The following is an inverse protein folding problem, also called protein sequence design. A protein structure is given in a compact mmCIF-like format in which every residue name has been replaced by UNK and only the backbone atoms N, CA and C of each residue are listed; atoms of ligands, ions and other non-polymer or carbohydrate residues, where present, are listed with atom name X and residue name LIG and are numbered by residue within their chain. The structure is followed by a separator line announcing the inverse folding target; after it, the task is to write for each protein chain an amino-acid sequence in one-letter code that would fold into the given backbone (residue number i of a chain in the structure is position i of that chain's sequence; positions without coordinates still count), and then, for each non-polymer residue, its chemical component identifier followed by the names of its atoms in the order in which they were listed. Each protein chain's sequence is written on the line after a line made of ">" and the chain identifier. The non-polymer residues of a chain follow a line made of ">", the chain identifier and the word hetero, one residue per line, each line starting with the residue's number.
data_IF_661591211948
#
_entry.id   IF_661591211948
#
_cell.length_a   1.000
_cell.length_b   1.000
_cell.length_c   1.000
_cell.angle_alpha   90.00
_cell.angle_beta   90.00
_cell.angle_gamma   90.00
#
_symmetry.space_group_name_H-M   'P 1'
#
loop_
_entity.id
_entity.type
_entity.pdbx_description
1 polymer ?
#
# COMPACT_ATOMS: atom_id res chain seq x y z
N UNK A 1 9.61 20.13 30.35
CA UNK A 1 9.82 20.09 28.97
C UNK A 1 8.67 20.34 27.98
N UNK A 2 7.62 19.83 28.40
CA UNK A 2 6.46 19.89 27.66
C UNK A 2 6.17 21.55 26.99
N UNK A 3 6.56 22.28 27.49
CA UNK A 3 6.32 23.93 27.67
C UNK A 3 7.48 24.46 26.85
N UNK A 4 8.28 23.70 26.78
CA UNK A 4 10.08 24.12 25.98
C UNK A 4 9.38 23.78 24.39
N UNK A 5 9.27 22.69 24.36
CA UNK A 5 8.76 22.23 23.11
C UNK A 5 7.52 22.97 22.16
N UNK A 6 6.52 23.44 23.02
CA UNK A 6 5.33 24.01 22.29
C UNK A 6 5.62 25.56 22.52
N UNK A 7 6.52 26.07 22.99
CA UNK A 7 6.84 27.58 23.22
C UNK A 7 7.83 27.61 21.73
N UNK A 8 8.71 26.81 21.55
CA UNK A 8 9.82 26.91 20.17
C UNK A 8 9.55 26.27 19.20
N UNK A 9 8.55 25.20 19.16
CA UNK A 9 8.13 24.82 18.21
C UNK A 9 6.61 24.63 17.87
N UNK A 10 5.38 25.74 17.74
CA UNK A 10 4.08 26.39 18.06
C UNK A 10 3.54 25.33 17.22
N UNK A 11 3.94 24.55 15.97
CA UNK A 11 3.58 24.09 14.86
C UNK A 11 3.12 22.82 15.33
N UNK A 12 3.94 22.37 15.92
CA UNK A 12 4.09 20.97 16.44
C UNK A 12 2.44 20.48 17.25
N UNK A 13 1.57 19.60 16.35
CA UNK A 13 0.55 18.85 17.32
C UNK A 13 0.43 18.35 18.35
N UNK A 14 -0.25 18.63 19.41
CA UNK A 14 -0.07 18.23 20.69
C UNK A 14 0.54 16.95 21.16
N UNK A 15 -0.47 15.61 19.93
CA UNK A 15 0.33 14.61 20.16
C UNK A 15 0.95 14.20 19.79
N UNK A 16 1.86 14.24 18.54
CA UNK A 16 3.26 14.50 18.60
C UNK A 16 4.26 15.19 19.18
N UNK A 17 4.24 16.03 20.13
CA UNK A 17 4.83 16.82 21.17
C UNK A 17 5.23 15.44 22.48
N UNK A 18 3.55 14.97 22.98
CA UNK A 18 3.63 13.66 23.55
C UNK A 18 4.64 12.69 23.07
N UNK A 19 4.69 12.19 22.34
CA UNK A 19 5.44 11.13 21.46
C UNK A 19 6.98 11.57 21.52
N UNK A 20 7.43 12.46 20.99
CA UNK A 20 8.72 13.22 21.02
C UNK A 20 9.20 13.38 22.32
N UNK A 21 8.06 13.64 23.19
CA UNK A 21 8.96 13.77 24.88
C UNK A 21 8.79 12.45 25.52
N UNK A 22 7.72 11.35 24.81
CA UNK A 22 8.41 10.20 25.60
C UNK A 22 9.41 9.27 25.04
N UNK A 23 10.22 9.77 23.49
CA UNK A 23 11.26 9.25 23.39
C UNK A 23 12.26 10.19 24.16
N UNK A 24 12.08 11.53 24.26
CA UNK A 24 13.25 12.16 24.90
C UNK A 24 13.27 11.31 26.27
N UNK A 25 12.13 10.93 26.87
CA UNK A 25 12.20 10.63 28.33
C UNK A 25 12.99 9.24 28.76
N UNK A 26 12.57 8.21 27.46
CA UNK A 26 13.57 6.94 27.00
C UNK A 26 15.07 6.94 26.48
N UNK A 27 15.29 8.23 25.75
CA UNK A 27 16.55 8.91 25.65
C UNK A 27 17.39 9.07 27.16
N UNK A 28 16.55 9.97 27.97
CA UNK A 28 17.02 10.08 28.79
C UNK A 28 17.25 8.76 30.43
N UNK A 29 16.43 8.21 30.13
CA UNK A 29 16.58 6.72 31.34
C UNK A 29 17.62 5.87 30.64
N UNK A 30 17.73 6.27 29.64
CA UNK A 30 19.24 4.64 28.90
C UNK A 30 20.82 5.65 29.02
N UNK A 31 20.34 6.82 29.29
CA UNK A 31 21.03 7.99 29.84
C UNK A 31 21.65 8.26 31.01
N UNK A 32 20.97 7.90 32.13
CA UNK A 32 20.70 8.38 33.62
C UNK A 32 22.18 8.36 34.20
N UNK A 33 22.91 7.28 34.16
CA UNK A 33 23.64 6.58 35.06
C UNK A 33 25.00 7.81 34.32
N UNK A 34 24.68 8.04 32.93
CA UNK A 34 26.10 8.68 32.82
C UNK A 34 26.12 10.50 32.60
N UNK A 35 24.87 10.39 32.91
CA UNK A 35 24.40 11.91 33.19
C UNK A 35 24.38 12.64 34.49
N UNK A 36 24.20 11.21 36.06
CA UNK A 36 24.45 11.67 37.34
C UNK A 36 25.55 12.76 37.78
N UNK A 37 27.16 11.89 36.92
CA UNK A 37 28.41 12.70 37.60
C UNK A 37 28.54 14.14 36.38
N UNK A 38 27.46 14.88 35.90
CA UNK A 38 27.72 15.75 34.78
C UNK A 38 26.79 17.03 35.72
N UNK A 39 26.03 16.97 37.04
CA UNK A 39 25.34 17.67 37.83
C UNK A 39 24.34 18.45 36.66
N UNK A 40 23.29 18.82 37.27
CA UNK A 40 21.73 19.24 36.99
C UNK A 40 22.01 20.32 36.01
N UNK A 41 22.95 21.06 36.14
CA UNK A 41 23.08 22.27 34.06
C UNK A 41 23.65 21.46 33.32
N UNK A 42 24.29 20.44 33.48
CA UNK A 42 24.90 19.10 32.75
C UNK A 42 23.89 18.64 32.08
N UNK A 43 23.10 17.96 33.04
CA UNK A 43 21.57 17.24 32.49
C UNK A 43 20.52 17.70 31.86
N UNK A 44 20.16 18.75 32.00
CA UNK A 44 19.26 19.86 31.07
C UNK A 44 20.40 20.73 30.23
N UNK A 45 21.13 21.02 29.84
CA UNK A 45 21.71 21.22 28.55
C UNK A 45 21.60 20.15 27.58
N UNK A 46 21.78 18.57 28.02
CA UNK A 46 21.57 17.30 27.46
C UNK A 46 20.49 16.90 27.15
N UNK A 47 19.29 17.36 27.80
CA UNK A 47 18.12 16.86 27.73
C UNK A 47 17.33 18.05 26.60
N UNK A 48 17.79 19.23 26.78
CA UNK A 48 17.64 20.16 25.88
C UNK A 48 18.15 19.67 24.24
N UNK A 49 19.35 19.19 23.88
CA UNK A 49 19.81 18.77 23.03
C UNK A 49 19.39 17.91 21.88
N UNK A 50 18.72 16.74 23.08
CA UNK A 50 18.07 15.78 22.79
C UNK A 50 17.23 16.12 22.06
N UNK A 51 16.08 16.52 22.77
CA UNK A 51 14.82 17.19 22.71
C UNK A 51 14.70 18.20 21.41
N UNK A 52 15.67 18.91 21.09
CA UNK A 52 15.83 19.39 19.76
C UNK A 52 15.82 18.39 18.62
N UNK A 53 17.12 17.67 18.86
CA UNK A 53 17.44 16.52 18.06
C UNK A 53 16.57 15.36 18.07
N UNK A 54 15.60 15.54 18.45
CA UNK A 54 13.93 14.90 18.27
C UNK A 54 13.36 14.99 17.54
N UNK A 55 13.11 16.58 17.60
CA UNK A 55 12.54 17.23 17.07
C UNK A 55 12.52 17.66 15.77
N UNK A 56 13.89 17.61 15.29
CA UNK A 56 14.62 17.56 13.76
C UNK A 56 13.96 16.60 12.64
N UNK A 57 14.64 15.53 13.90
CA UNK A 57 14.44 14.12 13.38
C UNK A 57 13.00 13.74 12.60
N UNK A 58 11.62 14.55 13.27
CA UNK A 58 10.28 13.98 13.23
C UNK A 58 10.14 15.11 11.92
N UNK A 59 10.71 16.26 12.25
CA UNK A 59 10.20 16.85 10.53
C UNK A 59 10.71 16.27 9.53
N UNK A 60 12.24 15.96 9.40
CA UNK A 60 13.00 15.28 8.40
C UNK A 60 12.36 14.11 8.28
N UNK A 61 11.55 12.96 9.44
CA UNK A 61 10.69 11.97 8.99
C UNK A 61 8.91 12.69 8.20
N UNK A 62 8.76 13.62 8.62
CA UNK A 62 7.08 13.73 7.98
C UNK A 62 7.55 14.49 6.45
N UNK A 63 8.40 15.26 6.22
CA UNK A 63 8.54 15.67 4.87
C UNK A 63 9.01 14.26 3.88
N UNK A 64 9.49 12.87 4.68
CA UNK A 64 9.79 12.55 3.74
C UNK A 64 8.41 11.50 3.52
N UNK A 65 7.38 11.55 4.65
CA UNK A 65 5.93 10.95 4.58
C UNK A 65 5.45 11.42 3.58
N UNK A 66 5.61 12.88 3.59
CA UNK A 66 4.67 13.87 2.39
C UNK A 66 5.37 13.28 0.75
N UNK A 67 6.49 13.07 0.90
CA UNK A 67 7.02 12.94 -0.62
C UNK A 67 6.65 11.29 -0.86
N UNK A 68 6.58 10.82 0.05
CA UNK A 68 5.81 9.31 -0.56
C UNK A 68 4.58 9.35 -0.43
N UNK A 69 3.85 10.33 0.24
CA UNK A 69 2.29 10.37 0.01
C UNK A 69 2.06 11.31 -1.58
N UNK A 70 2.92 11.84 -1.68
CA UNK A 70 2.96 12.74 -3.25
C UNK A 70 3.04 11.20 -4.03
N UNK A 71 4.11 10.34 -4.45
CA UNK A 71 4.49 9.86 -5.34
C UNK A 71 3.37 8.65 -5.42
N UNK A 72 2.53 8.65 -4.12
CA UNK A 72 1.39 7.31 -4.30
C UNK A 72 0.01 7.88 -4.68
N UNK A 73 -0.16 9.35 -4.36
CA UNK A 73 -1.23 9.72 -4.93
C UNK A 73 -0.96 9.55 -6.88
N UNK A 74 0.32 10.08 -6.90
CA UNK A 74 0.52 10.00 -8.77
C UNK A 74 0.43 8.45 -9.43
N UNK A 75 1.13 7.72 -8.50
CA UNK A 75 0.60 6.58 -9.07
C UNK A 75 -0.82 5.79 -9.09
N UNK A 76 -2.02 5.93 -8.09
CA UNK A 76 -2.72 6.11 -8.25
C UNK A 76 -3.99 6.31 -9.17
N UNK A 77 -3.26 8.18 -9.03
CA UNK A 77 -4.19 8.44 -11.12
C UNK A 77 -3.62 8.14 -11.88
N UNK A 78 -2.25 7.64 -11.91
CA UNK A 78 -2.34 6.88 -13.18
C UNK A 78 -2.74 5.91 -13.52
N UNK A 79 -3.31 4.78 -11.94
CA UNK A 79 -4.53 3.75 -12.42
C UNK A 79 -5.37 4.49 -12.93
N UNK A 80 -6.40 5.49 -12.21
CA UNK A 80 -7.21 5.92 -12.60
C UNK A 80 -7.38 6.66 -14.01
N UNK A 81 -6.17 6.69 -15.02
CA UNK A 81 -6.43 7.76 -15.79
C UNK A 81 -6.23 6.32 -16.87
N UNK A 82 -5.55 5.25 -16.50
CA UNK A 82 -5.55 4.16 -17.73
C UNK A 82 -6.71 3.66 -17.56
N UNK A 83 -7.93 3.29 -17.18
CA UNK A 83 -9.55 2.89 -17.20
C UNK A 83 -10.39 3.58 -17.79
N UNK A 84 -10.06 3.81 -18.85
CA UNK A 84 -11.79 4.99 -19.38
C UNK A 84 -13.08 3.89 -19.14
N UNK A 85 -13.85 3.91 -18.49
CA UNK A 85 -15.31 3.80 -17.93
C UNK A 85 -15.78 2.90 -19.52
N UNK A 86 -15.62 3.29 -20.76
CA UNK A 86 -15.21 2.92 -21.96
C UNK A 86 -14.53 1.45 -22.29
N UNK A 87 -13.50 1.65 -22.17
CA UNK A 87 -12.45 0.24 -22.12
C UNK A 87 -12.90 -0.47 -21.14
N UNK A 88 -13.79 -0.15 -19.84
CA UNK A 88 -14.12 -1.29 -19.22
C UNK A 88 -15.61 -1.87 -19.57
N UNK A 89 -16.29 -1.10 -20.27
CA UNK A 89 -17.51 -1.49 -20.82
C UNK A 89 -17.45 -2.06 -22.28
N UNK A 90 -16.85 -1.82 -23.25
CA UNK A 90 -15.95 -2.74 -23.85
C UNK A 90 -15.42 -4.38 -23.81
N UNK A 91 -14.66 -4.17 -22.84
CA UNK A 91 -13.73 -5.41 -22.12
C UNK A 91 -15.27 -6.10 -21.69
N UNK A 92 -16.12 -5.88 -20.79
CA UNK A 92 -17.28 -6.39 -20.67
C UNK A 92 -18.24 -6.82 -21.34
N UNK A 93 -18.26 -6.24 -22.27
CA UNK A 93 -19.28 -6.88 -23.74
C UNK A 93 -18.38 -8.09 -24.60
N UNK A 94 -17.14 -7.75 -24.59
CA UNK A 94 -16.45 -8.85 -25.36
C UNK A 94 -16.62 -9.79 -24.56
N UNK A 95 -16.37 -9.84 -22.92
CA UNK A 95 -16.15 -10.63 -22.23
C UNK A 95 -17.66 -11.56 -22.07
N UNK A 96 -18.60 -10.82 -22.17
CA UNK A 96 -20.11 -11.46 -22.13
C UNK A 96 -20.48 -12.08 -23.34
N UNK A 97 -19.93 -11.76 -24.30
CA UNK A 97 -20.29 -12.34 -25.89
C UNK A 97 -19.38 -13.79 -25.83
N UNK A 98 -18.31 -14.02 -25.65
CA UNK A 98 -17.69 -14.99 -25.23
C UNK A 98 -18.29 -16.10 -24.09
N UNK A 99 -18.66 -15.64 -22.79
CA UNK A 99 -19.11 -16.63 -22.18
C UNK A 99 -20.90 -17.15 -22.83
N UNK A 100 -21.65 -16.19 -23.72
CA UNK A 100 -22.58 -16.63 -24.30
C UNK A 100 -22.45 -17.66 -25.55
N UNK A 101 -20.85 -17.59 -26.25
CA UNK A 101 -20.58 -18.31 -26.88
C UNK A 101 -20.37 -19.89 -26.43
N UNK A 102 -20.11 -19.65 -25.40
CA UNK A 102 -19.53 -21.37 -24.28
C UNK A 102 -20.91 -22.20 -23.87
N UNK A 103 -21.04 -23.40 -24.32
CA UNK A 103 -21.56 -24.64 -23.34
C UNK A 103 -21.68 -24.47 -21.84
N UNK A 104 -22.53 -24.74 -21.51
CA UNK A 104 -22.95 -24.88 -19.97
C UNK A 104 -21.72 -25.87 -19.34
N UNK A 105 -20.98 -27.14 -19.97
CA UNK A 105 -20.28 -27.28 -19.21
C UNK A 105 -18.68 -26.66 -19.63
N UNK A 106 -18.44 -26.03 -20.52
CA UNK A 106 -17.61 -24.59 -20.64
C UNK A 106 -17.30 -23.91 -19.79
N UNK A 107 -18.89 -23.15 -19.33
CA UNK A 107 -19.04 -22.39 -18.45
C UNK A 107 -18.31 -23.01 -16.84
N UNK A 108 -19.08 -23.80 -16.97
CA UNK A 108 -18.65 -24.78 -15.64
C UNK A 108 -16.95 -24.59 -15.28
N UNK A 109 -16.36 -25.11 -16.02
CA UNK A 109 -14.65 -25.31 -16.37
C UNK A 109 -14.04 -23.41 -15.73
N UNK A 110 -14.92 -22.58 -16.63
CA UNK A 110 -14.37 -21.28 -16.11
C UNK A 110 -14.85 -20.35 -14.88
N UNK A 111 -15.78 -21.26 -14.65
CA UNK A 111 -15.99 -20.63 -12.77
C UNK A 111 -15.52 -21.39 -11.70
N UNK A 112 -15.06 -22.84 -12.13
CA UNK A 112 -13.83 -23.36 -10.68
C UNK A 112 -12.68 -22.66 -11.34
N UNK A 113 -12.34 -22.41 -12.43
CA UNK A 113 -10.47 -21.98 -12.65
C UNK A 113 -10.62 -20.73 -11.87
N UNK A 114 -11.29 -19.64 -12.44
CA UNK A 114 -10.93 -18.52 -11.91
C UNK A 114 -12.15 -18.09 -11.17
N UNK A 115 -13.20 -18.49 -10.53
CA UNK A 115 -13.73 -18.13 -9.61
C UNK A 115 -14.04 -18.70 -8.27
N UNK A 116 -13.70 -19.95 -7.92
CA UNK A 116 -13.01 -20.49 -6.54
C UNK A 116 -11.95 -20.81 -6.46
N UNK A 117 -11.47 -20.68 -5.17
CA UNK A 117 -10.22 -20.71 -4.51
C UNK A 117 -10.05 -21.76 -4.17
N UNK A 118 -10.34 -23.10 -4.70
CA UNK A 118 -9.86 -24.61 -4.74
C UNK A 118 -8.49 -24.96 -5.70
N UNK A 119 -7.53 -24.88 -4.44
CA UNK A 119 -6.23 -25.48 -5.08
C UNK A 119 -6.27 -26.89 -4.95
N UNK A 120 -7.32 -27.57 -5.46
CA UNK A 120 -7.77 -29.20 -5.30
C UNK A 120 -7.12 -29.92 -6.84
N UNK A 121 -6.73 -31.35 -6.30
CA UNK A 121 -5.73 -31.83 -7.34
C UNK A 121 -7.06 -31.81 -9.02
N UNK A 122 -6.68 -30.80 -9.60
CA UNK A 122 -7.94 -31.45 -10.78
C UNK A 122 -7.71 -32.05 -11.51
N UNK A 123 -8.80 -33.37 -11.90
CA UNK A 123 -8.69 -34.33 -12.12
C UNK A 123 -8.20 -34.33 -13.89
N UNK A 124 -7.22 -35.21 -14.89
CA UNK A 124 -6.88 -35.43 -15.93
C UNK A 124 -7.87 -34.96 -16.68
N UNK A 125 -9.33 -35.43 -17.10
CA UNK A 125 -10.06 -35.04 -17.91
C UNK A 125 -10.25 -33.40 -17.53
N UNK A 126 -10.35 -33.56 -16.56
CA UNK A 126 -10.94 -31.71 -16.54
C UNK A 126 -9.37 -30.62 -17.19
N UNK A 127 -8.03 -31.16 -16.88
CA UNK A 127 -7.10 -30.34 -17.70
C UNK A 127 -7.26 -30.58 -18.84
N UNK A 128 -7.16 -31.55 -19.65
CA UNK A 128 -7.95 -31.36 -21.19
C UNK A 128 -8.65 -31.03 -21.54
N UNK A 129 -9.83 -30.39 -20.85
CA UNK A 129 -11.63 -30.08 -21.37
C UNK A 129 -10.77 -28.41 -20.55
N UNK A 130 -10.00 -28.11 -19.98
CA UNK A 130 -8.98 -26.84 -19.69
C UNK A 130 -8.27 -26.55 -21.55
N UNK A 131 -7.47 -27.09 -21.92
CA UNK A 131 -6.64 -27.08 -23.23
C UNK A 131 -7.05 -26.83 -24.12
N UNK A 132 -8.34 -27.26 -24.24
CA UNK A 132 -9.83 -27.33 -25.64
C UNK A 132 -10.62 -26.18 -25.56
N UNK A 133 -10.81 -25.52 -24.02
CA UNK A 133 -11.57 -24.39 -24.03
C UNK A 133 -10.33 -22.79 -24.11
N UNK A 134 -9.69 -23.06 -24.33
CA UNK A 134 -8.60 -22.19 -23.73
C UNK A 134 -8.14 -21.88 -25.25
N UNK A 135 -8.48 -22.91 -26.25
CA UNK A 135 -7.69 -22.75 -27.81
C UNK A 135 -9.27 -22.35 -28.26
N UNK A 136 -10.41 -22.65 -27.98
CA UNK A 136 -11.68 -22.21 -28.52
C UNK A 136 -11.83 -20.86 -28.18
N UNK A 137 -11.27 -20.20 -27.25
CA UNK A 137 -11.30 -18.75 -26.55
C UNK A 137 -10.57 -18.20 -27.80
N UNK A 138 -8.97 -18.47 -27.52
CA UNK A 138 -7.78 -17.76 -28.26
C UNK A 138 -8.68 -18.10 -29.63
N UNK A 139 -9.23 -19.10 -30.63
CA UNK A 139 -9.68 -18.77 -31.89
C UNK A 139 -10.63 -17.64 -32.08
N UNK A 140 -11.67 -17.80 -30.97
CA UNK A 140 -12.73 -16.81 -31.47
C UNK A 140 -12.18 -15.65 -31.36
N UNK A 141 -11.27 -15.42 -30.24
CA UNK A 141 -10.41 -13.95 -30.22
C UNK A 141 -10.11 -13.16 -31.19
N UNK A 142 -8.92 -14.78 -32.08
CA UNK A 142 -8.46 -14.67 -33.27
C UNK A 142 -9.58 -13.98 -34.72
N UNK A 143 -10.93 -14.45 -34.30
CA UNK A 143 -12.10 -13.87 -35.12
C UNK A 143 -12.32 -12.30 -34.97
N UNK A 144 -12.62 -12.03 -33.63
CA UNK A 144 -12.39 -11.01 -32.95
C UNK A 144 -11.71 -9.53 -33.85
N UNK A 145 -10.14 -10.29 -33.40
CA UNK A 145 -9.10 -9.52 -34.50
C UNK A 145 -9.20 -9.02 -35.21
N UNK A 146 -10.19 -10.37 -36.54
CA UNK A 146 -9.78 -9.90 -37.93
C UNK A 146 -10.88 -9.37 -38.54
N UNK A 147 -12.26 -9.23 -37.71
CA UNK A 147 -13.21 -7.85 -38.17
C UNK A 147 -13.09 -6.56 -37.18
N UNK A 148 -12.20 -6.10 -37.16
CA UNK A 148 -11.97 -4.85 -36.85
C UNK A 148 -10.92 -4.26 -37.85
#
# INVERSE_FOLDING_TARGET
>A
MYWYVKKHFPDLPEEDIRDILQEVWTSLLNAIDKLYDKGDEGQFAWLIKVTQTKVIDYYRSQRKTEELGERIGLALQEQKEGCSVQDTVIARMIAMELVEGLTEKERRVLSIEYFSDTNDEVSNAFKCRRSRLRRKIEESFGVFRKKR
#
